data_IF_260231132221
#
_entry.id   IF_260231132221
#
_cell.length_a   1.000
_cell.length_b   1.000
_cell.length_c   1.000
_cell.angle_alpha   90.00
_cell.angle_beta   90.00
_cell.angle_gamma   90.00
#
_symmetry.space_group_name_H-M   'P 1'
#
loop_
_entity.id
_entity.type
_entity.pdbx_description
1 polymer ?
#
# COMPACT_ATOMS: atom_id res chain seq x y z
N UNK A 1 1.45 26.08 12.15
CA UNK A 1 0.56 25.70 13.26
C UNK A 1 0.96 24.08 13.66
N UNK A 2 1.08 24.26 14.90
CA UNK A 2 1.56 22.15 15.82
C UNK A 2 0.66 21.57 14.84
N UNK A 3 1.30 20.39 14.53
CA UNK A 3 0.48 19.54 14.16
C UNK A 3 -0.51 18.97 14.56
N UNK A 4 -1.58 18.75 14.20
CA UNK A 4 -3.03 17.94 15.06
C UNK A 4 -3.12 16.38 15.16
N UNK A 5 -2.37 15.89 16.49
CA UNK A 5 -2.18 14.75 16.62
C UNK A 5 -3.24 13.56 15.99
N UNK A 6 -2.84 12.45 15.30
CA UNK A 6 -3.24 11.76 14.87
C UNK A 6 -5.27 11.61 16.00
N UNK A 7 -6.23 11.71 14.67
CA UNK A 7 -7.56 11.87 14.96
C UNK A 7 -7.95 10.63 16.08
N UNK A 8 -7.95 10.85 17.65
CA UNK A 8 -8.53 9.62 18.71
C UNK A 8 -9.56 8.68 17.76
N UNK A 9 -10.38 9.02 17.12
CA UNK A 9 -11.84 8.01 16.59
C UNK A 9 -10.56 7.20 15.49
N UNK A 10 -10.13 8.04 14.49
CA UNK A 10 -9.13 7.13 13.36
C UNK A 10 -8.10 6.37 14.28
N UNK A 11 -7.10 6.42 15.29
CA UNK A 11 -6.81 5.60 16.35
C UNK A 11 -7.41 4.67 16.51
N UNK A 12 -8.62 4.36 16.77
CA UNK A 12 -8.71 2.95 17.51
C UNK A 12 -10.01 2.57 16.16
N UNK A 13 -10.47 3.41 15.05
CA UNK A 13 -10.49 2.64 14.01
C UNK A 13 -9.37 1.63 13.16
N UNK A 14 -7.94 2.61 13.40
CA UNK A 14 -6.91 1.18 12.82
C UNK A 14 -6.78 0.26 13.54
N UNK A 15 -7.37 -0.22 14.49
CA UNK A 15 -7.48 -1.52 15.11
C UNK A 15 -8.61 -2.37 14.31
N UNK A 16 -9.52 -1.68 14.00
CA UNK A 16 -10.83 -2.40 13.52
C UNK A 16 -10.48 -3.31 12.81
N UNK A 17 -10.55 -4.34 12.28
CA UNK A 17 -10.77 -5.22 10.66
C UNK A 17 -11.80 -4.80 9.67
N UNK A 18 -13.06 -3.90 9.96
CA UNK A 18 -13.88 -3.98 9.00
C UNK A 18 -13.34 -2.18 8.35
N UNK A 19 -12.66 -1.35 9.26
CA UNK A 19 -12.32 -0.13 8.63
C UNK A 19 -10.80 -0.85 8.16
N UNK A 20 -10.20 -1.76 8.04
CA UNK A 20 -9.47 -1.90 6.76
C UNK A 20 -10.30 -2.28 5.71
N UNK A 21 -11.06 -3.23 5.60
CA UNK A 21 -12.18 -3.51 4.85
C UNK A 21 -12.56 -2.64 3.92
N UNK A 22 -13.24 -1.80 4.34
CA UNK A 22 -13.69 -0.58 3.97
C UNK A 22 -12.37 0.45 2.80
N UNK A 23 -11.26 0.65 3.46
CA UNK A 23 -10.91 1.24 3.48
C UNK A 23 -9.65 0.41 2.45
N UNK A 24 -9.13 -0.78 2.32
CA UNK A 24 -8.92 -1.67 1.53
C UNK A 24 -10.11 -1.96 0.05
N UNK A 25 -11.29 -1.85 0.19
CA UNK A 25 -12.60 -1.91 -0.31
C UNK A 25 -12.91 -3.27 -1.04
N UNK A 26 -12.64 -4.14 -0.14
CA UNK A 26 -12.65 -5.66 0.11
C UNK A 26 -14.45 -6.30 -0.48
N UNK A 27 -14.78 -5.40 0.38
CA UNK A 27 -16.44 -5.55 0.52
C UNK A 27 -17.48 -5.25 -0.46
N UNK A 28 -16.91 -4.39 -1.50
CA UNK A 28 -17.71 -3.96 -2.70
C UNK A 28 -18.56 -5.03 -3.53
N UNK A 29 -19.19 -6.11 -3.07
CA UNK A 29 -19.93 -6.95 -3.87
C UNK A 29 -21.27 -6.06 -3.47
N UNK A 30 -21.88 -5.06 -4.00
CA UNK A 30 -23.18 -4.37 -3.62
C UNK A 30 -24.15 -4.91 -3.24
N UNK A 31 -24.42 -4.84 -2.10
CA UNK A 31 -26.35 -4.27 -1.85
C UNK A 31 -26.75 -4.17 -0.24
N UNK A 32 -26.00 -4.96 0.53
CA UNK A 32 -26.11 -5.13 1.96
C UNK A 32 -25.39 -4.76 3.47
N UNK A 33 -24.21 -3.83 3.53
CA UNK A 33 -23.71 -3.61 4.29
C UNK A 33 -23.25 -2.09 4.60
N UNK A 34 -22.94 -1.14 3.95
CA UNK A 34 -22.90 0.40 3.96
C UNK A 34 -23.40 1.33 4.50
N UNK A 35 -24.43 0.81 5.30
CA UNK A 35 -24.96 1.68 6.79
C UNK A 35 -24.05 2.19 7.38
N UNK A 36 -22.73 1.39 7.84
CA UNK A 36 -21.67 1.68 8.60
C UNK A 36 -21.24 2.84 8.51
N UNK A 37 -20.62 3.56 7.58
CA UNK A 37 -19.87 4.25 6.79
C UNK A 37 -20.86 5.44 6.32
N UNK A 38 -22.08 5.04 5.57
CA UNK A 38 -23.07 6.23 5.80
C UNK A 38 -22.84 7.25 6.83
N UNK A 39 -23.00 8.42 6.25
CA UNK A 39 -22.98 9.38 6.97
C UNK A 39 -21.64 9.99 8.04
N UNK A 40 -20.75 9.16 7.68
CA UNK A 40 -19.33 9.85 8.39
C UNK A 40 -18.40 10.72 7.56
N UNK A 41 -18.19 11.72 8.71
CA UNK A 41 -17.65 13.07 7.98
C UNK A 41 -16.17 12.80 7.89
N UNK A 42 -15.70 11.71 7.36
CA UNK A 42 -14.35 11.47 6.97
C UNK A 42 -13.41 11.71 7.66
N UNK A 43 -12.10 11.65 7.91
CA UNK A 43 -11.30 12.08 8.43
C UNK A 43 -9.68 12.64 7.60
N UNK A 44 -9.37 13.47 8.73
CA UNK A 44 -8.07 14.29 8.08
C UNK A 44 -6.57 14.38 9.17
N UNK A 45 -6.04 13.59 7.95
CA UNK A 45 -4.60 13.12 9.23
C UNK A 45 -3.79 14.28 8.42
N UNK A 46 -3.17 14.94 9.73
CA UNK A 46 -2.42 16.25 8.75
C UNK A 46 -0.50 16.24 9.68
N UNK A 47 0.50 15.51 9.41
CA UNK A 47 1.59 15.25 9.99
C UNK A 47 2.29 16.52 9.48
N UNK A 48 3.49 16.56 10.78
CA UNK A 48 4.55 17.89 10.63
C UNK A 48 5.68 17.17 10.05
N UNK A 49 6.16 17.74 8.78
CA UNK A 49 7.35 16.84 8.17
C UNK A 49 8.45 17.73 8.81
N UNK A 50 8.53 18.99 9.21
CA UNK A 50 9.43 20.38 10.15
C UNK A 50 9.38 21.24 8.76
N UNK A 51 10.22 22.44 9.23
CA UNK A 51 10.41 23.10 8.17
C UNK A 51 9.26 23.96 7.76
N UNK A 52 8.43 23.70 8.85
CA UNK A 52 6.46 24.05 8.50
C UNK A 52 6.18 23.91 7.14
N UNK A 53 6.51 22.74 6.84
CA UNK A 53 5.80 21.77 5.84
C UNK A 53 5.01 20.37 6.44
N UNK A 54 3.93 20.57 6.22
CA UNK A 54 2.73 19.09 6.36
C UNK A 54 2.68 17.85 5.26
N UNK A 55 2.51 17.00 5.34
CA UNK A 55 1.77 16.13 4.89
C UNK A 55 0.37 16.53 5.29
N UNK A 56 -0.62 16.02 4.02
CA UNK A 56 -2.36 15.57 4.61
C UNK A 56 -2.59 14.47 3.87
N UNK A 57 -3.55 13.78 4.73
CA UNK A 57 -4.60 12.47 3.81
C UNK A 57 -5.67 13.19 4.86
N UNK A 58 -6.38 12.71 3.21
CA UNK A 58 -8.11 13.01 3.70
C UNK A 58 -8.54 11.51 3.64
N UNK A 59 -9.38 10.85 4.18
CA UNK A 59 -10.13 9.88 3.86
C UNK A 59 -11.83 9.65 4.43
N UNK A 60 -12.39 9.70 3.01
CA UNK A 60 -14.19 9.12 3.34
C UNK A 60 -14.30 8.04 2.97
N UNK A 61 -14.53 7.57 4.04
CA UNK A 61 -15.03 6.16 3.38
C UNK A 61 -16.49 5.97 2.75
N UNK A 62 -17.03 7.14 3.19
CA UNK A 62 -18.89 7.01 2.52
C UNK A 62 -18.46 7.36 1.25
N UNK A 63 -17.89 8.07 0.71
CA UNK A 63 -17.60 8.63 -0.33
C UNK A 63 -16.67 7.80 -1.31
N UNK A 64 -16.11 6.99 -1.02
CA UNK A 64 -14.98 5.73 -1.01
C UNK A 64 -13.50 6.62 -1.89
N UNK A 65 -13.56 8.14 -1.22
CA UNK A 65 -12.70 8.57 -1.18
C UNK A 65 -11.21 8.80 -0.71
N UNK A 66 -9.87 8.98 -0.94
CA UNK A 66 -8.84 9.04 -0.30
C UNK A 66 -8.07 9.64 -1.22
N UNK A 67 -7.54 10.97 -0.66
CA UNK A 67 -6.61 12.55 -0.90
C UNK A 67 -5.29 12.44 -0.27
N UNK A 68 -3.90 12.47 -1.16
CA UNK A 68 -2.76 12.53 -0.75
C UNK A 68 -2.02 14.33 -1.03
N UNK A 69 -2.29 14.89 0.23
CA UNK A 69 -1.55 16.55 -0.20
C UNK A 69 -0.92 17.32 0.70
N UNK A 70 -0.08 18.27 0.37
CA UNK A 70 1.09 18.66 1.19
C UNK A 70 0.81 20.14 1.56
N UNK A 71 0.94 20.67 2.82
CA UNK A 71 0.80 21.92 2.92
C UNK A 71 2.09 22.63 2.69
N UNK A 72 3.32 23.71 1.62
CA UNK A 72 3.79 24.41 2.13
C UNK A 72 3.82 25.38 3.16
N UNK A 73 5.00 25.84 3.80
CA UNK A 73 4.88 27.09 4.87
C UNK A 73 4.05 28.07 4.80
N UNK A 74 2.91 28.05 4.99
CA UNK A 74 2.09 29.70 5.54
C UNK A 74 0.97 29.45 4.19
N UNK A 75 0.98 28.04 3.42
CA UNK A 75 0.17 27.52 3.03
C UNK A 75 -1.65 26.50 4.18
N UNK A 76 -2.68 27.18 3.58
CA UNK A 76 -3.45 26.18 4.35
C UNK A 76 -3.87 25.42 3.25
N UNK A 77 -4.46 25.57 2.21
CA UNK A 77 -4.87 25.01 1.10
C UNK A 77 -3.80 23.28 1.00
N UNK A 78 -4.05 22.64 1.28
CA UNK A 78 -3.10 21.41 0.74
C UNK A 78 -3.21 21.20 -1.03
N UNK A 79 -1.99 21.60 -1.36
CA UNK A 79 -1.90 21.22 -2.93
C UNK A 79 -1.49 19.76 -3.11
N UNK A 80 -2.24 19.34 -4.67
CA UNK A 80 -3.01 17.97 -4.49
C UNK A 80 -1.49 17.31 -4.88
N UNK A 81 -1.57 16.07 -4.75
CA UNK A 81 -0.60 15.01 -4.74
C UNK A 81 -1.07 13.37 -5.34
N UNK A 82 -1.93 13.54 -5.28
CA UNK A 82 -2.56 12.11 -5.73
C UNK A 82 -3.72 11.61 -5.13
N UNK A 83 -4.99 10.93 -5.56
CA UNK A 83 -6.37 10.51 -5.11
C UNK A 83 -6.71 9.77 -5.60
N UNK A 84 -7.47 8.56 -4.64
CA UNK A 84 -8.38 7.10 -5.01
C UNK A 84 -9.74 7.21 -4.84
N UNK A 85 -10.48 7.48 -5.76
CA UNK A 85 -11.58 6.95 -5.79
C UNK A 85 -12.62 6.10 -6.40
N UNK A 86 -11.63 4.94 -6.44
CA UNK A 86 -11.51 3.83 -7.38
C UNK A 86 -12.17 4.16 -9.37
N UNK A 87 -12.86 5.18 -9.20
CA UNK A 87 -13.40 5.48 -10.71
C UNK A 87 -11.97 5.50 -11.60
N UNK A 88 -11.38 7.01 -11.34
CA UNK A 88 -10.59 7.46 -11.80
C UNK A 88 -9.24 7.87 -10.92
N UNK A 89 -8.54 6.89 -10.21
CA UNK A 89 -7.36 7.01 -9.32
C UNK A 89 -6.18 7.26 -9.67
N UNK A 90 -5.79 8.55 -9.25
CA UNK A 90 -4.08 8.64 -9.54
C UNK A 90 -2.77 8.22 -8.03
N UNK A 91 -3.23 6.82 -8.12
CA UNK A 91 -2.66 6.54 -6.69
C UNK A 91 -1.05 6.89 -6.60
N UNK A 92 -0.41 6.78 -8.29
CA UNK A 92 1.02 6.65 -8.30
C UNK A 92 1.70 7.84 -7.99
N UNK A 93 1.21 8.22 -6.49
CA UNK A 93 2.26 9.29 -6.66
C UNK A 93 3.03 9.50 -6.09
N UNK A 94 3.63 8.22 -5.17
CA UNK A 94 5.25 8.51 -4.17
C UNK A 94 5.85 7.20 -4.88
N UNK A 95 7.42 7.88 -4.43
CA UNK A 95 8.60 6.63 -4.64
C UNK A 95 8.24 5.72 -3.05
N UNK A 96 8.76 4.82 -2.93
CA UNK A 96 8.90 4.17 -1.59
C UNK A 96 9.90 5.09 -0.65
N UNK A 97 11.00 5.25 -1.27
CA UNK A 97 11.96 6.24 -0.34
C UNK A 97 11.68 7.57 0.10
N UNK A 98 10.32 8.18 -0.49
CA UNK A 98 10.63 9.70 -0.25
C UNK A 98 9.50 9.14 0.82
N UNK A 99 8.23 8.25 0.76
CA UNK A 99 7.44 7.76 1.65
C UNK A 99 8.06 7.55 3.07
N UNK A 100 9.08 6.68 3.34
CA UNK A 100 9.83 6.27 4.16
C UNK A 100 10.59 7.44 4.98
N UNK A 101 11.15 8.31 4.07
CA UNK A 101 11.60 9.89 4.69
C UNK A 101 10.98 10.49 5.36
N UNK A 102 9.57 10.84 4.62
CA UNK A 102 8.65 11.38 5.36
C UNK A 102 8.47 11.06 6.48
N UNK A 103 7.71 9.73 6.77
CA UNK A 103 7.20 9.06 8.14
C UNK A 103 8.39 8.83 8.63
N UNK A 104 9.69 9.12 8.73
CA UNK A 104 10.62 9.32 9.84
C UNK A 104 10.56 10.50 10.59
N UNK A 105 10.88 11.20 9.49
CA UNK A 105 10.48 12.67 10.00
C UNK A 105 9.44 13.06 10.60
N UNK A 106 8.07 12.44 10.63
CA UNK A 106 7.09 12.31 10.99
C UNK A 106 6.95 12.01 12.27
N UNK A 107 7.33 10.55 12.45
CA UNK A 107 7.88 10.19 13.90
C UNK A 107 8.70 10.77 14.58
N UNK A 108 9.88 11.72 14.33
CA UNK A 108 10.54 12.47 15.31
C UNK A 108 10.07 13.33 15.82
N UNK A 109 8.86 14.02 15.18
CA UNK A 109 7.79 15.21 15.36
C UNK A 109 6.85 15.03 16.29
N UNK A 110 6.50 13.72 15.81
CA UNK A 110 5.16 13.88 16.25
C UNK A 110 5.14 12.07 16.96
N UNK A 111 5.31 12.07 18.01
CA UNK A 111 5.49 10.36 18.65
C UNK A 111 4.04 9.77 18.38
N UNK A 112 3.05 9.73 18.60
CA UNK A 112 2.07 9.67 18.42
C UNK A 112 1.78 8.90 16.95
N UNK A 113 2.78 9.35 15.88
CA UNK A 113 2.56 8.81 14.40
C UNK A 113 3.83 7.89 14.67
N UNK A 114 4.29 6.69 15.12
CA UNK A 114 5.30 6.10 15.29
C UNK A 114 5.92 5.42 13.74
N UNK A 115 6.98 5.08 13.78
CA UNK A 115 7.73 4.85 12.23
C UNK A 115 8.34 3.37 12.60
N UNK A 116 8.07 2.11 12.11
CA UNK A 116 6.78 2.37 11.33
C UNK A 116 5.43 2.47 12.11
N UNK A 117 4.40 2.82 11.17
CA UNK A 117 2.98 2.92 11.92
C UNK A 117 1.48 3.14 10.94
N UNK A 118 0.84 3.97 11.87
CA UNK A 118 -0.40 4.31 10.66
C UNK A 118 -0.02 5.30 9.58
N UNK A 119 0.85 6.34 9.49
CA UNK A 119 1.22 7.20 8.34
C UNK A 119 1.60 6.30 7.16
N UNK A 120 2.79 5.03 7.33
CA UNK A 120 3.13 4.74 6.62
C UNK A 120 2.26 3.52 5.96
N UNK A 121 1.22 2.72 6.71
CA UNK A 121 0.10 1.70 6.76
C UNK A 121 -1.28 2.75 5.56
N UNK A 122 -1.40 4.19 6.25
CA UNK A 122 -1.98 4.61 5.64
C UNK A 122 -1.87 5.43 3.67
N UNK A 123 -0.89 5.95 4.39
CA UNK A 123 -0.29 7.11 2.62
C UNK A 123 0.83 5.49 2.06
N UNK A 124 0.95 4.54 2.55
CA UNK A 124 1.54 3.53 1.49
C UNK A 124 0.89 3.19 0.16
N UNK A 125 -0.95 3.21 0.30
CA UNK A 125 -1.63 3.48 -1.06
C UNK A 125 -1.31 4.27 -1.91
N UNK A 126 -0.65 5.30 -1.81
CA UNK A 126 -0.16 6.25 -2.95
C UNK A 126 1.39 5.77 -3.84
N UNK A 127 2.28 4.62 -3.26
CA UNK A 127 3.21 4.20 -3.50
C UNK A 127 2.90 3.61 -4.65
N UNK A 128 4.15 3.73 -5.72
CA UNK A 128 4.45 2.98 -6.69
C UNK A 128 5.71 2.84 -7.08
N UNK A 129 6.21 0.75 -6.65
CA UNK A 129 7.29 0.21 -6.82
C UNK A 129 7.37 0.28 -8.52
N UNK A 130 8.86 0.66 -8.68
CA UNK A 130 9.71 0.16 -10.33
C UNK A 130 10.90 -1.17 -9.77
N UNK A 131 11.17 -1.62 -10.35
CA UNK A 131 12.32 -2.39 -10.56
C UNK A 131 13.44 -2.21 -9.61
N UNK A 132 13.81 -0.80 -9.12
CA UNK A 132 14.86 -0.56 -8.44
C UNK A 132 14.39 -0.77 -6.69
N UNK A 133 12.74 -0.68 -6.37
CA UNK A 133 12.44 -0.43 -5.20
C UNK A 133 12.91 -2.15 -4.41
N UNK A 134 13.81 -2.33 -3.19
CA UNK A 134 14.41 -3.38 -2.65
C UNK A 134 13.51 -3.68 -1.57
N UNK A 135 12.65 -4.31 -2.04
CA UNK A 135 11.76 -5.44 -1.50
C UNK A 135 12.12 -6.16 -0.01
N UNK A 136 13.29 -6.15 0.10
CA UNK A 136 13.98 -6.81 1.63
C UNK A 136 13.58 -5.52 2.84
N UNK A 137 13.89 -4.77 2.05
CA UNK A 137 13.80 -2.69 2.92
C UNK A 137 12.56 -2.72 3.04
N UNK A 138 11.40 -2.75 1.90
CA UNK A 138 10.06 -2.60 2.33
C UNK A 138 9.36 -3.61 3.09
N UNK A 139 9.51 -4.74 2.60
CA UNK A 139 8.42 -5.57 3.39
C UNK A 139 8.19 -5.61 4.63
N UNK A 140 9.15 -5.56 5.12
CA UNK A 140 8.99 -5.59 7.31
C UNK A 140 8.64 -4.52 7.29
N UNK A 141 9.22 -3.04 7.38
CA UNK A 141 8.73 -1.75 7.59
C UNK A 141 6.72 -1.37 7.21
N UNK A 142 6.63 -2.17 5.80
CA UNK A 142 5.09 -2.35 5.67
C UNK A 142 4.21 -3.25 6.53
N UNK A 143 5.14 -4.66 7.12
CA UNK A 143 4.28 -5.92 8.11
C UNK A 143 3.91 -5.11 9.28
N UNK A 144 5.30 -4.39 9.72
CA UNK A 144 5.29 -3.59 11.39
C UNK A 144 4.30 -2.50 10.90
N UNK A 145 4.47 -1.69 10.31
CA UNK A 145 3.19 -0.80 10.07
C UNK A 145 1.72 -1.17 10.26
N UNK A 146 1.48 -2.34 9.46
CA UNK A 146 0.40 -3.31 9.53
C UNK A 146 0.11 -3.72 10.77
N UNK A 147 0.85 -4.43 11.58
CA UNK A 147 1.16 -5.48 12.42
C UNK A 147 0.19 -6.25 12.11
N UNK A 148 0.22 -7.42 13.23
CA UNK A 148 -0.81 -8.33 12.95
C UNK A 148 -2.46 -8.28 13.84
N UNK A 149 -3.28 -8.40 12.99
CA UNK A 149 -4.51 -8.23 12.79
C UNK A 149 -5.15 -9.21 14.12
N UNK A 150 -6.41 -9.04 14.56
CA UNK A 150 -7.38 -9.98 14.99
C UNK A 150 -7.37 -11.47 14.67
N UNK A 151 -6.83 -12.57 15.10
CA UNK A 151 -6.86 -13.78 14.52
C UNK A 151 -8.45 -14.17 13.90
N UNK A 152 -9.86 -13.79 13.79
CA UNK A 152 -11.06 -13.85 13.70
C UNK A 152 -11.46 -12.84 12.48
N UNK A 153 -10.55 -11.92 12.07
CA UNK A 153 -10.72 -11.32 11.24
C UNK A 153 -11.01 -11.25 10.20
N UNK A 154 -12.31 -10.96 9.55
CA UNK A 154 -12.49 -11.51 8.33
C UNK A 154 -11.34 -10.80 7.40
N UNK A 155 -10.81 -9.62 7.27
CA UNK A 155 -10.06 -8.53 6.70
C UNK A 155 -8.52 -8.18 7.63
N UNK A 156 -7.46 -8.71 7.26
CA UNK A 156 -6.72 -7.71 7.79
C UNK A 156 -5.80 -7.18 6.60
N UNK A 157 -4.87 -6.02 6.56
CA UNK A 157 -4.11 -5.42 5.49
C UNK A 157 -2.81 -6.77 5.49
N UNK A 158 -2.16 -6.48 4.62
CA UNK A 158 -0.90 -7.53 4.32
C UNK A 158 -0.29 -6.82 3.52
N UNK A 159 1.14 -7.15 3.41
CA UNK A 159 2.23 -6.35 2.88
C UNK A 159 1.93 -6.88 0.96
N UNK A 160 1.48 -8.18 1.24
CA UNK A 160 1.05 -9.12 -0.09
C UNK A 160 -0.53 -8.43 -0.72
N UNK A 161 -1.60 -8.28 -0.16
CA UNK A 161 -2.61 -7.15 -0.57
C UNK A 161 -2.20 -5.83 -0.80
N UNK A 162 -1.25 -5.05 -0.24
CA UNK A 162 -0.45 -4.01 -0.71
C UNK A 162 0.06 -3.88 -1.62
N UNK A 163 0.79 -4.98 -2.04
CA UNK A 163 2.07 -5.40 -2.88
C UNK A 163 0.91 -5.38 -4.37
N UNK A 164 0.04 -5.89 -4.33
CA UNK A 164 -0.92 -6.18 -5.64
C UNK A 164 -1.12 -4.68 -5.90
N UNK A 165 -1.22 -3.36 -5.50
CA UNK A 165 -1.60 -2.20 -5.85
C UNK A 165 -0.90 -1.63 -6.19
N UNK A 166 0.36 -1.45 -5.67
CA UNK A 166 1.56 -0.68 -5.60
C UNK A 166 2.45 -1.41 -6.68
N UNK A 167 2.54 -2.28 -7.17
CA UNK A 167 3.57 -3.28 -7.63
C UNK A 167 3.32 -2.69 -9.43
N UNK A 168 4.21 -1.97 -9.66
CA UNK A 168 5.08 -2.14 -11.09
C UNK A 168 6.11 -2.76 -11.85
N UNK A 169 6.98 -3.28 -10.83
CA UNK A 169 7.64 -4.54 -11.29
C UNK A 169 7.78 -4.87 -12.32
N UNK A 170 8.17 -5.62 -13.59
CA UNK A 170 7.73 -6.22 -14.70
C UNK A 170 6.66 -5.69 -15.63
N UNK A 171 6.19 -4.17 -15.44
CA UNK A 171 5.24 -3.53 -16.03
C UNK A 171 5.52 -2.38 -16.56
N UNK A 172 6.48 -2.59 -17.28
CA UNK A 172 6.97 -0.95 -18.31
C UNK A 172 7.43 0.20 -17.12
N UNK A 173 6.85 0.09 -15.78
CA UNK A 173 7.02 1.26 -14.95
C UNK A 173 8.75 1.82 -14.89
N UNK A 174 9.14 2.83 -15.16
CA UNK A 174 10.43 3.45 -15.21
C UNK A 174 9.90 4.58 -14.15
N UNK A 175 11.22 5.36 -13.00
CA UNK A 175 11.31 6.30 -12.22
C UNK A 175 12.46 7.08 -13.13
N UNK A 176 12.22 7.92 -13.14
CA UNK A 176 13.18 9.07 -13.79
C UNK A 176 13.28 10.23 -13.51
N UNK A 177 14.92 11.04 -13.70
CA UNK A 177 15.14 12.14 -13.17
C UNK A 177 14.73 12.81 -14.55
N UNK A 178 14.16 14.13 -14.23
CA UNK A 178 13.98 15.24 -15.23
C UNK A 178 15.45 15.92 -15.37
N UNK A 179 15.50 16.99 -16.38
CA UNK A 179 16.55 18.22 -15.91
C UNK A 179 16.52 19.03 -14.94
N UNK A 180 15.04 19.30 -14.37
CA UNK A 180 15.16 19.81 -13.20
C UNK A 180 15.75 18.62 -11.88
N UNK A 181 15.90 18.07 -11.92
CA UNK A 181 16.05 16.91 -10.66
C UNK A 181 14.61 16.15 -10.39
N UNK A 182 13.76 16.21 -10.72
CA UNK A 182 12.51 15.93 -10.36
C UNK A 182 12.01 14.18 -10.93
N UNK A 183 11.57 13.45 -9.67
CA UNK A 183 11.59 12.23 -9.96
C UNK A 183 10.14 12.61 -11.01
N UNK A 184 9.40 11.97 -11.89
CA UNK A 184 8.83 11.92 -13.14
C UNK A 184 8.28 10.05 -13.68
N UNK A 185 7.30 9.56 -13.73
CA UNK A 185 7.34 8.11 -13.79
C UNK A 185 6.74 8.19 -15.14
N UNK A 186 6.99 7.12 -16.16
CA UNK A 186 6.46 6.60 -17.36
C UNK A 186 6.10 5.22 -17.20
N UNK A 187 5.21 4.68 -18.27
CA UNK A 187 5.14 3.79 -18.51
C UNK A 187 5.11 3.18 -19.95
N UNK A 188 5.61 2.25 -20.31
CA UNK A 188 5.45 1.26 -21.25
C UNK A 188 4.52 0.72 -21.62
N UNK A 189 3.90 1.23 -22.38
CA UNK A 189 2.01 0.79 -23.32
C UNK A 189 2.10 -0.55 -23.43
N UNK A 190 3.22 -1.03 -24.21
CA UNK A 190 3.29 -2.61 -24.39
C UNK A 190 3.49 -3.63 -23.48
N UNK A 191 4.18 -3.55 -22.40
CA UNK A 191 4.60 -3.97 -21.18
C UNK A 191 3.72 -4.26 -20.05
N UNK A 192 2.31 -2.64 -20.29
CA UNK A 192 1.89 -2.18 -19.03
C UNK A 192 0.64 -3.87 -18.18
N UNK A 193 1.03 -4.56 -20.18
CA UNK A 193 -0.08 -5.84 -19.75
C UNK A 193 -1.80 -5.19 -18.73
N UNK A 194 -2.30 -5.93 -17.47
CA UNK A 194 -3.30 -5.78 -17.19
C UNK A 194 -3.05 -4.30 -15.75
N UNK A 195 -1.81 -3.99 -15.88
CA UNK A 195 -1.43 -2.41 -15.00
C UNK A 195 -1.85 -1.13 -15.81
N UNK A 196 -2.46 -0.06 -15.41
CA UNK A 196 -2.45 0.85 -16.38
C UNK A 196 -1.61 2.11 -15.03
N UNK A 197 -0.53 2.68 -15.63
CA UNK A 197 -0.15 3.83 -14.21
C UNK A 197 -0.86 4.65 -14.22
N UNK A 198 -1.70 5.54 -13.16
CA UNK A 198 -2.13 6.54 -13.14
C UNK A 198 -1.75 7.56 -12.25
N UNK A 199 -0.91 8.55 -12.79
CA UNK A 199 -0.06 9.55 -11.80
C UNK A 199 -0.44 10.74 -12.74
N UNK A 200 0.14 11.47 -11.49
CA UNK A 200 0.23 13.46 -11.34
C UNK A 200 1.39 13.24 -12.16
N UNK A 201 2.81 12.11 -11.62
CA UNK A 201 4.02 12.72 -11.82
C UNK A 201 4.72 12.59 -13.48
N UNK A 202 4.42 13.03 -14.55
CA UNK A 202 4.53 13.69 -15.21
C UNK A 202 5.40 15.14 -15.79
N UNK A 203 6.21 15.46 -16.40
CA UNK A 203 6.81 16.60 -17.00
C UNK A 203 5.55 17.97 -17.08
N UNK A 204 4.60 17.55 -17.79
CA UNK A 204 3.26 18.30 -17.96
C UNK A 204 2.64 18.53 -17.08
N UNK A 205 2.41 18.05 -15.88
CA UNK A 205 1.43 17.22 -14.97
C UNK A 205 1.39 18.92 -13.79
N UNK A 206 0.38 19.22 -13.33
CA UNK A 206 -0.11 19.71 -12.06
C UNK A 206 0.58 19.58 -10.53
N UNK A 207 1.54 18.36 -10.79
CA UNK A 207 1.88 18.07 -9.51
C UNK A 207 3.14 19.39 -9.23
N UNK A 208 3.06 19.35 -7.90
CA UNK A 208 3.60 20.61 -6.95
C UNK A 208 5.01 20.38 -6.75
N UNK A 209 6.06 20.24 -8.04
CA UNK A 209 7.68 19.47 -7.65
C UNK A 209 8.21 20.38 -6.82
N UNK A 210 8.25 21.69 -6.76
CA UNK A 210 8.95 22.65 -6.27
C UNK A 210 8.39 22.77 -4.96
N UNK A 211 7.42 22.72 -4.32
CA UNK A 211 6.94 22.23 -3.17
C UNK A 211 7.65 21.39 -2.52
N UNK A 212 7.10 19.98 -3.48
CA UNK A 212 7.78 18.43 -3.15
C UNK A 212 8.80 18.36 -2.93
N UNK A 213 9.78 18.76 -3.71
CA UNK A 213 11.41 18.84 -2.97
C UNK A 213 11.60 19.64 -1.82
N UNK A 214 10.91 20.82 -1.58
CA UNK A 214 11.17 21.35 -0.25
C UNK A 214 10.72 20.64 0.93
N UNK A 215 9.58 19.98 0.47
CA UNK A 215 9.06 19.40 1.81
C UNK A 215 10.54 17.90 2.11
N UNK A 216 10.69 17.72 0.91
CA UNK A 216 11.86 16.70 0.99
C UNK A 216 13.12 16.76 1.75
N UNK A 217 13.27 17.82 0.99
CA UNK A 217 14.65 19.02 2.27
C UNK A 217 14.38 18.52 3.44
N UNK A 218 13.29 19.19 3.63
CA UNK A 218 13.36 19.48 5.25
C UNK A 218 12.72 18.08 5.83
N UNK A 219 12.38 17.10 5.19
CA UNK A 219 12.21 16.00 5.65
C UNK A 219 13.44 15.18 6.40
N UNK A 220 14.58 15.94 5.01
CA UNK A 220 15.60 15.24 5.26
C UNK A 220 16.32 16.17 6.64
N UNK A 221 16.36 16.97 6.84
CA UNK A 221 17.35 17.78 7.58
C UNK A 221 16.40 17.25 9.00
N UNK A 222 14.98 17.29 9.09
CA UNK A 222 14.46 16.81 10.17
C UNK A 222 15.03 15.67 10.89
N UNK A 223 15.21 14.54 10.10
CA UNK A 223 15.64 12.89 10.34
C UNK A 223 17.82 13.61 10.61
N UNK A 224 18.05 13.96 9.86
CA UNK A 224 19.57 14.32 10.38
C UNK A 224 20.08 15.25 11.70
N UNK A 225 19.16 16.45 11.78
CA UNK A 225 19.26 16.88 13.35
C UNK A 225 19.09 15.86 14.28
N UNK A 226 17.89 14.84 14.10
CA UNK A 226 17.89 13.92 15.18
C UNK A 226 19.18 13.42 16.24
N UNK A 227 19.84 12.97 15.46
CA UNK A 227 21.56 12.65 16.24
C UNK A 227 22.80 13.81 15.57
N UNK A 228 22.69 14.67 16.17
CA UNK A 228 24.06 15.37 15.37
C UNK A 228 25.65 14.03 15.22
N UNK A 229 26.05 14.68 14.44
CA UNK A 229 27.93 13.82 13.72
C UNK A 229 28.45 13.88 15.08
N UNK A 230 28.33 14.59 15.78
CA UNK A 230 29.70 14.53 17.52
C UNK A 230 28.91 13.55 18.32
N UNK A 231 27.62 13.37 18.14
CA UNK A 231 26.82 12.04 19.24
C UNK A 231 27.15 11.07 18.55
N UNK A 232 27.36 10.87 17.12
CA UNK A 232 27.58 9.27 16.24
C UNK A 232 29.41 9.09 16.71
N UNK A 233 30.03 9.69 17.06
CA UNK A 233 32.11 9.50 17.66
C UNK A 233 31.88 9.10 18.88
N UNK A 234 31.00 9.02 19.75
CA UNK A 234 30.72 8.97 21.24
C UNK A 234 30.13 6.73 21.33
N UNK A 235 29.53 6.49 19.79
CA UNK A 235 28.81 5.14 20.23
C UNK A 235 30.02 4.12 19.72
N UNK A 236 31.45 4.41 19.09
CA UNK A 236 32.20 3.04 18.41
C UNK A 236 31.39 2.48 17.27
N UNK A 237 31.87 1.15 17.61
CA UNK A 237 31.30 0.24 16.50
C UNK A 237 30.05 -0.81 17.18
N UNK A 238 29.32 -0.36 18.37
CA UNK A 238 27.60 -0.59 19.40
C UNK A 238 26.95 -0.66 17.87
N UNK A 239 26.34 0.52 17.23
CA UNK A 239 25.45 0.46 16.35
C UNK A 239 25.84 -0.53 15.25
N UNK A 240 26.87 -0.77 14.37
CA UNK A 240 27.42 -1.88 14.06
C UNK A 240 27.08 -2.97 14.15
N UNK A 241 27.56 -3.66 15.46
CA UNK A 241 27.29 -4.91 15.72
C UNK A 241 26.08 -5.18 15.97
N UNK A 242 24.95 -4.14 16.98
CA UNK A 242 23.65 -4.33 17.02
C UNK A 242 23.36 -4.77 16.00
N UNK A 243 23.25 -4.14 14.57
CA UNK A 243 22.89 -5.21 13.45
C UNK A 243 23.89 -6.55 12.97
N UNK A 244 24.99 -6.20 13.04
CA UNK A 244 25.67 -7.54 12.60
C UNK A 244 25.52 -8.86 13.23
N UNK A 245 25.31 -8.72 14.81
CA UNK A 245 24.19 -9.76 15.70
C UNK A 245 23.10 -9.66 15.84
N UNK A 246 22.73 -8.93 14.98
CA UNK A 246 20.77 -8.88 15.35
C UNK A 246 20.40 -8.54 17.03
N UNK A 247 21.14 -8.12 17.52
CA UNK A 247 21.58 -7.60 18.91
C UNK A 247 20.49 -6.88 19.98
N UNK A 248 19.39 -6.86 20.14
CA UNK A 248 18.56 -5.65 20.58
C UNK A 248 19.24 -5.22 21.75
N UNK A 249 19.64 -6.37 22.50
CA UNK A 249 20.76 -5.72 23.76
C UNK A 249 21.89 -4.47 23.64
N UNK A 250 22.07 -4.53 22.49
CA UNK A 250 23.67 -3.76 21.69
C UNK A 250 22.93 -2.55 21.32
N UNK A 251 21.32 -2.23 20.82
CA UNK A 251 20.62 -1.37 20.08
C UNK A 251 20.65 -0.63 22.15
N UNK A 252 19.72 -1.21 23.06
CA UNK A 252 19.14 -0.70 23.94
C UNK A 252 20.72 0.07 24.92
N UNK A 253 22.10 -0.85 24.54
CA UNK A 253 23.16 -0.07 24.78
C UNK A 253 24.06 1.15 24.55
N UNK A 254 23.85 1.04 22.63
CA UNK A 254 23.36 2.58 22.30
C UNK A 254 22.79 3.84 22.55
N UNK A 255 21.36 3.25 22.75
CA UNK A 255 20.44 4.16 23.08
C UNK A 255 20.95 4.83 24.77
N UNK A 256 21.27 3.75 25.56
CA UNK A 256 21.76 3.92 26.82
C UNK A 256 23.20 5.14 26.91
N UNK A 257 23.88 4.86 25.91
CA UNK A 257 25.50 5.58 25.56
C UNK A 257 24.49 7.11 25.00
N UNK A 258 24.03 7.09 24.27
CA UNK A 258 23.60 8.44 24.10
C UNK A 258 22.87 9.21 24.80
N UNK A 259 21.83 8.37 25.68
CA UNK A 259 21.29 9.14 27.02
C UNK A 259 22.30 9.94 27.93
N UNK A 260 23.55 8.53 27.66
CA UNK A 260 24.36 9.46 29.13
C UNK A 260 25.38 10.24 28.80
N UNK A 261 24.99 10.61 27.35
CA UNK A 261 26.26 11.80 26.84
C UNK A 261 25.48 12.95 26.85
N UNK A 262 24.15 13.16 27.21
CA UNK A 262 22.94 14.16 27.25
C UNK A 262 22.80 14.36 25.98
N UNK A 263 22.61 13.37 24.70
CA UNK A 263 22.27 13.89 23.23
C UNK A 263 21.37 12.71 22.95
N UNK A 264 20.81 13.14 21.31
CA UNK A 264 19.69 12.44 21.20
C UNK A 264 18.40 12.90 21.44
N UNK A 265 17.60 12.65 20.22
CA UNK A 265 16.22 12.93 19.71
C UNK A 265 15.31 11.77 21.26
N UNK A 266 14.51 12.36 21.86
CA UNK A 266 13.30 11.56 22.14
C UNK A 266 12.89 10.18 21.86
N UNK A 267 12.59 10.26 20.59
CA UNK A 267 12.32 9.14 19.47
C UNK A 267 13.22 8.10 19.42
N UNK A 268 14.40 8.60 19.29
CA UNK A 268 15.79 7.86 18.96
C UNK A 268 16.16 6.77 20.09
N UNK A 269 15.66 8.25 21.85
CA UNK A 269 16.53 7.18 22.84
C UNK A 269 15.11 6.22 22.89
N UNK A 270 14.00 6.34 23.09
CA UNK A 270 12.70 5.59 23.10
C UNK A 270 13.02 4.00 21.94
N UNK A 271 13.03 4.03 21.34
CA UNK A 271 13.15 3.06 19.94
C UNK A 271 14.20 2.62 20.10
N UNK A 272 15.51 2.97 20.61
CA UNK A 272 16.32 2.03 21.13
C UNK A 272 16.43 1.12 22.07
N UNK A 273 15.19 1.41 23.45
CA UNK A 273 15.71 0.62 24.56
C UNK A 273 14.73 0.02 24.78
N UNK A 274 12.96 0.59 24.09
CA UNK A 274 12.13 0.31 24.27
C UNK A 274 11.14 0.00 22.32
N UNK A 275 11.99 -0.22 22.22
CA UNK A 275 11.67 -0.92 20.91
C UNK A 275 10.20 -1.44 20.46
N UNK A 276 8.95 -1.38 19.63
CA UNK A 276 7.65 -1.63 19.59
C UNK A 276 8.25 -2.95 18.36
N UNK A 277 8.75 -2.78 17.55
CA UNK A 277 9.24 -3.94 16.43
C UNK A 277 10.87 -3.71 15.90
N UNK A 278 11.19 -4.96 16.10
CA UNK A 278 12.59 -4.56 15.28
C UNK A 278 13.20 -4.02 14.08
N UNK A 279 12.11 -3.42 13.33
CA UNK A 279 11.95 -3.06 12.17
C UNK A 279 12.27 -1.15 12.58
N UNK A 280 11.55 -1.06 13.56
CA UNK A 280 11.89 0.39 14.54
C UNK A 280 13.34 0.43 15.30
N UNK A 281 13.81 -0.25 15.70
CA UNK A 281 15.40 -0.66 15.60
C UNK A 281 16.39 -0.05 14.70
N UNK A 282 16.20 -0.80 13.72
CA UNK A 282 16.46 -0.72 12.33
C UNK A 282 16.65 0.41 11.75
N UNK A 283 16.20 0.88 11.19
CA UNK A 283 15.34 2.70 11.09
C UNK A 283 16.50 4.15 11.96
N UNK A 284 15.61 2.98 13.58
CA UNK A 284 16.84 4.32 14.24
C UNK A 284 17.97 4.17 13.97
N UNK A 285 18.56 2.95 14.24
CA UNK A 285 20.05 2.83 13.95
C UNK A 285 20.67 2.97 12.85
N UNK A 286 20.20 3.43 11.66
CA UNK A 286 20.77 3.75 10.16
C UNK A 286 20.55 5.26 10.67
N UNK A 287 18.95 5.81 11.24
CA UNK A 287 19.54 7.44 11.74
C UNK A 287 21.06 7.76 12.74
N UNK A 288 20.94 6.84 13.25
CA UNK A 288 21.75 7.28 14.33
C UNK A 288 23.81 6.93 13.68
N UNK A 289 23.55 6.26 13.26
CA UNK A 289 24.74 5.22 12.27
C UNK A 289 25.04 6.65 10.62
N UNK A 290 23.91 7.45 9.96
CA UNK A 290 24.09 7.85 8.84
C UNK A 290 23.87 6.58 7.86
N UNK A 291 24.12 5.38 8.11
CA UNK A 291 23.81 4.46 6.97
C UNK A 291 22.58 4.88 6.32
N UNK A 292 22.64 3.99 4.93
CA UNK A 292 21.59 4.18 3.90
C UNK A 292 20.32 4.07 4.50
N UNK A 293 18.97 4.16 4.39
CA UNK A 293 17.60 4.26 4.28
C UNK A 293 17.31 2.89 4.24
N UNK A 294 16.89 1.58 4.39
CA UNK A 294 16.51 0.49 3.87
C UNK A 294 17.37 -0.31 4.33
N UNK A 295 18.86 -0.40 4.62
CA UNK A 295 19.92 -0.68 4.44
C UNK A 295 20.04 -1.96 5.21
N UNK A 296 20.08 -1.57 6.63
CA UNK A 296 19.92 -2.24 7.73
C UNK A 296 18.63 -3.12 7.98
N UNK A 297 17.73 -2.68 7.58
CA UNK A 297 15.95 -2.95 7.30
C UNK A 297 16.50 -4.59 6.71
N UNK A 298 17.06 -4.62 5.38
CA UNK A 298 17.25 -5.59 4.79
C UNK A 298 18.22 -6.39 5.07
N UNK A 299 19.82 -6.06 5.96
CA UNK A 299 20.37 -6.68 6.34
C UNK A 299 19.94 -7.73 7.30
N UNK A 300 18.54 -7.08 8.41
CA UNK A 300 18.20 -7.66 9.87
C UNK A 300 17.39 -8.84 9.14
N UNK A 301 16.52 -8.21 8.09
CA UNK A 301 15.46 -9.64 7.90
C UNK A 301 15.80 -10.77 7.09
N UNK A 302 17.11 -9.90 5.75
CA UNK A 302 16.97 -11.10 4.80
C UNK A 302 16.09 -10.59 3.91
N UNK A 303 16.24 -11.37 2.57
CA UNK A 303 15.69 -11.53 1.61
C UNK A 303 13.84 -11.93 1.72
N UNK A 304 13.44 -10.56 0.81
CA UNK A 304 11.88 -10.54 1.40
C UNK A 304 11.40 -11.88 0.61
N UNK A 305 9.73 -12.43 0.96
CA UNK A 305 9.37 -14.05 0.09
C UNK A 305 8.46 -13.24 -0.96
N UNK A 306 8.15 -12.02 -0.83
CA UNK A 306 7.63 -11.56 -2.13
C UNK A 306 8.75 -10.80 -3.00
N UNK A 307 9.77 -11.09 -2.74
CA UNK A 307 11.00 -10.09 -4.03
C UNK A 307 10.71 -11.08 -5.50
N UNK A 308 10.18 -12.30 -5.62
CA UNK A 308 9.69 -13.03 -7.23
C UNK A 308 8.39 -12.69 -7.03
N UNK A 309 7.58 -12.29 -6.54
CA UNK A 309 6.20 -11.90 -6.35
C UNK A 309 5.44 -11.49 -7.57
N UNK A 310 4.87 -12.82 -8.03
CA UNK A 310 4.00 -12.13 -9.55
C UNK A 310 2.54 -11.87 -9.44
N UNK A 311 2.28 -10.88 -10.08
CA UNK A 311 0.45 -11.15 -10.35
C UNK A 311 0.44 -11.79 -11.94
N UNK A 312 -0.94 -12.51 -12.06
CA UNK A 312 -1.04 -12.58 -12.92
C UNK A 312 -2.92 -12.10 -13.16
N UNK A 313 -3.00 -12.01 -14.01
CA UNK A 313 -4.97 -11.67 -14.60
C UNK A 313 -5.31 -12.11 -14.94
N UNK A 314 -6.48 -12.71 -14.61
CA UNK A 314 -6.94 -13.57 -15.22
C UNK A 314 -9.13 -12.59 -15.63
N UNK A 315 -9.76 -12.90 -16.91
CA UNK A 315 -10.64 -12.37 -16.81
C UNK A 315 -11.63 -13.56 -17.38
N UNK A 316 -12.94 -13.82 -16.20
CA UNK A 316 -13.81 -14.84 -17.03
C UNK A 316 -15.01 -14.04 -17.21
N UNK A 317 -15.48 -14.42 -18.36
CA UNK A 317 -16.27 -13.96 -18.89
C UNK A 317 -17.50 -15.14 -18.47
N UNK A 318 -18.36 -14.77 -17.38
CA UNK A 318 -19.72 -15.63 -16.85
C UNK A 318 -20.78 -15.78 -17.36
N UNK A 319 -21.55 -16.85 -18.57
CA UNK A 319 -22.65 -16.65 -18.93
C UNK A 319 -23.84 -17.16 -18.02
N UNK A 320 -24.69 -15.93 -18.07
CA UNK A 320 -25.92 -16.23 -16.93
C UNK A 320 -27.17 -15.93 -17.64
N UNK A 321 -27.26 -15.87 -18.95
CA UNK A 321 -28.53 -15.61 -19.58
C UNK A 321 -29.39 -16.99 -19.44
N UNK A 322 -30.80 -16.40 -18.95
CA UNK A 322 -31.60 -17.81 -18.87
C UNK A 322 -31.46 -18.57 -17.54
N UNK A 323 -30.70 -17.66 -16.46
CA UNK A 323 -30.39 -18.14 -14.93
C UNK A 323 -32.09 -17.33 -14.27
N UNK A 324 -32.99 -17.87 -13.28
CA UNK A 324 -33.66 -17.48 -13.08
C UNK A 324 -33.61 -16.54 -12.16
N UNK A 325 -32.30 -15.93 -11.66
CA UNK A 325 -31.55 -15.22 -10.93
C UNK A 325 -29.98 -14.67 -11.68
N UNK A 326 -29.76 -14.21 -12.75
CA UNK A 326 -28.23 -13.77 -13.28
C UNK A 326 -27.59 -13.61 -12.25
N UNK A 327 -27.97 -12.46 -11.50
CA UNK A 327 -27.31 -11.42 -10.47
C UNK A 327 -26.87 -12.49 -9.57
N UNK A 328 -27.48 -12.60 -8.36
CA UNK A 328 -27.08 -13.30 -7.36
C UNK A 328 -26.60 -14.72 -7.72
N UNK A 329 -27.27 -15.38 -9.15
CA UNK A 329 -26.02 -16.06 -9.42
C UNK A 329 -24.23 -15.70 -9.26
N UNK A 330 -24.59 -14.73 -10.19
CA UNK A 330 -23.09 -13.83 -10.43
C UNK A 330 -22.04 -14.20 -9.25
N UNK A 331 -23.19 -13.14 -8.55
CA UNK A 331 -22.33 -12.69 -6.62
C UNK A 331 -21.77 -13.87 -6.41
N UNK A 332 -22.76 -14.88 -6.30
CA UNK A 332 -22.62 -16.14 -5.45
C UNK A 332 -21.36 -16.70 -6.19
N UNK A 333 -21.31 -16.78 -7.44
CA UNK A 333 -19.79 -17.28 -8.04
C UNK A 333 -18.78 -16.76 -7.82
N UNK A 334 -18.89 -15.52 -8.14
CA UNK A 334 -17.52 -14.55 -7.48
C UNK A 334 -17.67 -14.75 -6.32
N UNK A 335 -17.73 -14.65 -5.12
CA UNK A 335 -17.96 -15.17 -3.70
C UNK A 335 -16.97 -16.41 -3.34
N UNK A 336 -17.48 -17.05 -4.14
CA UNK A 336 -16.92 -18.58 -3.68
C UNK A 336 -15.58 -18.74 -4.47
N UNK A 337 -15.38 -17.83 -5.46
CA UNK A 337 -13.70 -17.83 -6.44
C UNK A 337 -12.82 -17.28 -5.58
N UNK A 338 -13.66 -15.82 -4.80
CA UNK A 338 -12.73 -14.61 -4.34
C UNK A 338 -12.32 -15.66 -2.89
N UNK A 339 -13.19 -16.13 -1.99
CA UNK A 339 -12.68 -16.86 -1.23
C UNK A 339 -11.84 -18.07 -0.97
N UNK A 340 -12.21 -18.92 -1.99
CA UNK A 340 -11.42 -20.32 -2.47
C UNK A 340 -9.95 -19.56 -2.58
N UNK A 341 -9.94 -18.67 -3.78
CA UNK A 341 -8.54 -18.06 -3.92
C UNK A 341 -8.07 -17.27 -2.82
N UNK A 342 -8.17 -16.74 -1.71
CA UNK A 342 -8.14 -16.20 -0.38
C UNK A 342 -7.52 -17.33 0.63
N UNK A 343 -8.40 -18.59 1.03
CA UNK A 343 -7.87 -19.18 1.89
C UNK A 343 -6.86 -20.35 1.75
N UNK A 344 -6.48 -20.12 0.13
CA UNK A 344 -5.29 -20.32 -0.63
C UNK A 344 -4.18 -19.70 -0.59
N UNK A 345 -4.37 -18.23 -0.30
CA UNK A 345 -3.53 -17.28 -0.50
C UNK A 345 -2.84 -17.55 -1.96
N UNK A 346 -3.23 -17.55 -3.03
CA UNK A 346 -3.50 -17.50 -4.35
C UNK A 346 -3.92 -16.21 -4.95
N UNK A 347 -4.85 -15.89 -4.37
CA UNK A 347 -5.58 -14.05 -4.71
C UNK A 347 -6.55 -14.13 -4.49
N UNK A 348 -7.41 -13.01 -5.22
CA UNK A 348 -8.50 -12.52 -5.40
C UNK A 348 -9.88 -12.71 -6.37
N UNK A 349 -11.00 -12.69 -6.48
CA UNK A 349 -11.83 -11.97 -7.31
C UNK A 349 -12.81 -11.23 -7.36
N UNK A 350 -13.47 -10.22 -8.20
CA UNK A 350 -14.18 -9.49 -7.91
C UNK A 350 -15.26 -9.32 -9.53
N UNK A 351 -16.16 -8.75 -9.34
CA UNK A 351 -17.32 -8.31 -10.55
C UNK A 351 -16.59 -7.16 -10.94
N UNK A 352 -16.67 -7.27 -12.02
CA UNK A 352 -16.37 -5.92 -13.19
C UNK A 352 -16.76 -5.57 -14.08
N UNK A 353 -18.20 -6.17 -14.24
CA UNK A 353 -19.10 -5.41 -15.14
C UNK A 353 -20.12 -6.57 -15.43
N UNK A 354 -21.00 -6.24 -16.73
CA UNK A 354 -22.04 -6.89 -16.96
C UNK A 354 -22.15 -6.71 -18.43
N UNK A 355 -22.78 -7.39 -19.13
CA UNK A 355 -23.30 -7.54 -20.33
C UNK A 355 -24.91 -7.68 -20.68
N UNK A 356 -25.43 -6.92 -21.34
CA UNK A 356 -26.89 -6.85 -21.47
C UNK A 356 -26.99 -6.96 -23.16
N UNK A 357 -28.23 -7.61 -23.04
CA UNK A 357 -28.64 -7.91 -24.75
C UNK A 357 -30.23 -7.73 -24.55
N UNK A 358 -31.00 -6.97 -25.72
CA UNK A 358 -31.95 -7.51 -26.09
C UNK A 358 -32.99 -8.97 -25.71
N UNK A 359 -33.95 -9.11 -25.23
CA UNK A 359 -35.06 -10.48 -24.99
C UNK A 359 -35.70 -10.34 -26.21
N UNK A 360 -36.38 -11.22 -26.32
CA UNK A 360 -37.35 -11.17 -27.86
C UNK A 360 -39.02 -10.30 -27.24
N UNK A 361 -38.77 -9.75 -25.80
CA UNK A 361 -39.73 -8.75 -25.58
C UNK A 361 -39.46 -7.48 -26.02
N UNK A 362 -38.03 -6.65 -26.16
CA UNK A 362 -37.09 -5.57 -26.41
C UNK A 362 -36.61 -5.09 -25.29
N UNK A 363 -36.98 -5.92 -24.05
CA UNK A 363 -36.46 -5.99 -22.84
C UNK A 363 -34.82 -6.20 -22.33
N UNK A 364 -33.75 -5.24 -21.83
CA UNK A 364 -32.48 -5.54 -21.35
C UNK A 364 -32.35 -6.89 -20.55
N UNK A 365 -31.76 -7.38 -20.62
CA UNK A 365 -31.76 -8.81 -19.65
C UNK A 365 -29.93 -8.86 -19.82
N UNK A 366 -29.43 -8.92 -18.36
CA UNK A 366 -27.44 -9.42 -18.25
C UNK A 366 -28.18 -10.61 -19.07
N UNK A 367 -26.92 -11.22 -19.53
CA UNK A 367 -26.72 -12.42 -20.05
C UNK A 367 -25.46 -12.80 -19.78
N UNK A 368 -24.22 -11.44 -20.02
CA UNK A 368 -23.15 -12.53 -19.27
C UNK A 368 -22.24 -11.09 -18.04
N UNK A 369 -21.68 -11.69 -17.04
CA UNK A 369 -20.78 -10.59 -15.94
C UNK A 369 -19.85 -10.95 -16.45
N UNK A 370 -18.72 -9.89 -15.72
CA UNK A 370 -17.18 -9.64 -15.75
C UNK A 370 -16.56 -10.07 -14.80
N UNK A 371 -16.13 -11.41 -14.30
CA UNK A 371 -15.48 -11.34 -13.09
C UNK A 371 -13.81 -10.95 -13.63
N UNK A 372 -13.17 -10.22 -12.79
CA UNK A 372 -11.72 -9.72 -12.83
C UNK A 372 -11.34 -10.51 -11.73
N UNK A 373 -9.98 -11.83 -12.25
CA UNK A 373 -9.74 -12.26 -11.06
C UNK A 373 -7.84 -12.42 -11.13
N UNK A 374 -7.09 -12.22 -9.84
CA UNK A 374 -5.86 -12.10 -9.60
C UNK A 374 -5.44 -13.28 -9.22
N UNK A 375 -4.48 -13.72 -9.87
CA UNK A 375 -3.49 -14.83 -9.10
C UNK A 375 -2.15 -14.68 -8.86
N UNK A 376 -1.71 -15.22 -7.83
CA UNK A 376 -0.52 -14.65 -6.81
C UNK A 376 0.55 -16.23 -7.30
N UNK A 377 1.66 -15.33 -7.77
CA UNK A 377 2.76 -16.41 -7.76
C UNK A 377 2.34 -17.79 -8.95
N UNK A 378 1.43 -18.53 -8.71
CA UNK A 378 1.38 -19.88 -8.95
C UNK A 378 0.26 -20.05 -10.10
N UNK A 379 0.00 -19.26 -10.93
CA UNK A 379 -0.74 -19.19 -12.72
C UNK A 379 -1.50 -20.50 -12.62
N UNK A 380 -0.86 -21.84 -12.50
CA UNK A 380 -1.51 -23.04 -13.00
C UNK A 380 -2.46 -23.46 -11.52
N UNK A 381 -1.60 -23.60 -10.57
CA UNK A 381 -2.91 -23.97 -8.67
C UNK A 381 -3.72 -23.03 -9.33
N UNK A 382 -3.44 -21.19 -9.48
CA UNK A 382 -4.98 -20.51 -9.36
C UNK A 382 -5.74 -20.73 -10.47
N UNK A 383 -5.27 -21.34 -11.75
CA UNK A 383 -6.32 -21.49 -13.07
C UNK A 383 -7.12 -22.82 -12.53
N UNK A 384 -6.16 -23.66 -12.05
CA UNK A 384 -7.06 -24.59 -11.63
C UNK A 384 -7.91 -25.37 -10.48
N UNK A 385 -8.04 -24.01 -9.41
CA UNK A 385 -8.87 -23.59 -8.40
C UNK A 385 -9.83 -22.98 -8.92
N UNK A 386 -9.66 -21.63 -9.86
CA UNK A 386 -11.19 -21.12 -10.63
C UNK A 386 -11.59 -22.26 -11.49
N UNK A 387 -10.94 -23.42 -11.98
CA UNK A 387 -11.35 -24.32 -12.68
C UNK A 387 -12.69 -25.05 -11.91
N UNK A 388 -11.89 -25.61 -10.83
CA UNK A 388 -12.73 -26.46 -9.58
C UNK A 388 -13.88 -25.93 -9.14
N UNK A 389 -13.80 -24.36 -8.76
CA UNK A 389 -14.88 -23.60 -7.96
C UNK A 389 -15.98 -23.75 -9.46
N UNK A 390 -15.74 -23.23 -10.63
CA UNK A 390 -16.72 -23.12 -11.23
C UNK A 390 -17.50 -24.51 -11.63
N UNK A 391 -16.78 -25.50 -11.88
CA UNK A 391 -17.28 -26.83 -11.69
C UNK A 391 -18.55 -26.76 -11.18
N UNK A 392 -18.67 -26.25 -9.59
CA UNK A 392 -19.31 -26.46 -8.53
C UNK A 392 -20.73 -26.02 -8.79
N UNK A 393 -20.55 -24.79 -9.68
CA UNK A 393 -21.75 -24.02 -9.77
C UNK A 393 -22.33 -24.42 -11.47
N UNK A 394 -21.97 -25.24 -12.21
CA UNK A 394 -22.53 -26.00 -13.57
C UNK A 394 -22.50 -24.38 -14.13
N UNK A 395 -21.21 -24.43 -14.90
CA UNK A 395 -20.93 -22.91 -15.73
C UNK A 395 -21.63 -23.47 -17.13
N UNK A 396 -22.05 -22.51 -17.25
CA UNK A 396 -22.81 -22.68 -19.18
C UNK A 396 -21.27 -22.93 -19.87
N UNK A 397 -22.25 -23.52 -20.93
CA UNK A 397 -21.02 -23.63 -22.12
C UNK A 397 -20.46 -22.34 -22.64
N UNK A 398 -20.66 -21.04 -22.47
CA UNK A 398 -20.10 -19.82 -23.43
C UNK A 398 -19.61 -19.24 -22.01
N UNK A 399 -19.47 -19.69 -20.21
CA UNK A 399 -18.33 -19.01 -19.78
C UNK A 399 -17.25 -19.82 -20.26
N UNK A 400 -15.95 -18.35 -20.22
CA UNK A 400 -14.67 -18.20 -20.74
C UNK A 400 -13.81 -17.46 -19.81
N UNK A 401 -12.59 -18.05 -19.67
CA UNK A 401 -11.88 -17.69 -18.81
C UNK A 401 -10.55 -17.07 -19.80
N UNK A 402 -10.27 -15.92 -19.81
CA UNK A 402 -8.87 -15.57 -20.32
C UNK A 402 -7.64 -14.98 -19.64
N UNK A 403 -6.56 -15.14 -20.25
CA UNK A 403 -5.14 -15.01 -19.48
C UNK A 403 -4.84 -13.63 -19.62
N UNK A 404 -4.56 -12.51 -19.66
CA UNK A 404 -3.80 -11.27 -20.05
C UNK A 404 -2.25 -11.66 -20.19
N UNK A 405 -1.72 -11.21 -21.38
CA UNK A 405 -0.36 -11.02 -21.53
C UNK A 405 0.37 -12.36 -21.77
N UNK A 406 -0.53 -13.65 -22.54
CA UNK A 406 0.21 -14.53 -22.85
C UNK A 406 -1.23 -15.04 -23.92
N UNK A 407 -1.07 -15.91 -25.12
CA UNK A 407 -1.89 -16.07 -26.21
C UNK A 407 -2.78 -17.65 -26.05
N UNK A 408 -2.23 -18.03 -24.57
CA UNK A 408 -3.50 -18.85 -24.31
C UNK A 408 -3.69 -19.31 -22.88
N UNK A 409 -4.74 -19.15 -22.07
CA UNK A 409 -6.21 -20.87 -22.73
C UNK A 409 -7.10 -19.94 -22.68
N UNK A 410 -8.16 -20.53 -23.40
CA UNK A 410 -9.53 -20.04 -23.53
C UNK A 410 -9.56 -21.62 -23.29
N UNK A 411 -9.61 -21.37 -21.61
CA UNK A 411 -10.25 -22.89 -20.98
C UNK A 411 -11.82 -22.89 -20.98
N UNK A 412 -12.04 -23.49 -22.09
CA UNK A 412 -13.65 -24.15 -22.67
C UNK A 412 -13.74 -24.73 -21.66
N UNK A 413 -14.88 -24.94 -20.29
CA UNK A 413 -15.05 -26.00 -18.81
C UNK A 413 -15.72 -26.59 -19.61
N UNK A 414 -15.41 -27.59 -20.82
CA UNK A 414 -15.72 -29.05 -20.92
C UNK A 414 -15.17 -29.85 -21.95
#
# INVERSE_FOLDING_TARGET
>A
MPGVPLPTDLRDLLKDPSFWSAYDRCDDDGDDDDERWEDHPGWTLTADVGGGHTLVLEIDIDLGMVNLGMCPPGVTEPLQLGWDDDAHPFPHALRWDELDLIARAVALRDPDLPHPGPLLALAGRFVLLGEHDDLDAVTPLLAAAFGTGPADAAHWPTVRSWLYRCDGRGRGVTWQRDDAGNWTVDQDEDQGGDFTLYSLRAPESEFPFDAWRALLAAAGRTVADAVPAAARDTLGDLPARAVADRDLSLAAQTGRTLAAAGVGHPVVLRGLVEPTDPAEVCWILETVTGAARGSLVARWFGPSALRGARRHRLSLHLAVGGRPDPRGYATTVTRDLDRALRDRDLGHARQSGSSMRRDASGGYVTHAVSVDIAVLDDLAAGTDLVRHTLLRHDPAPETVLRHHGGTVAVVALR
#
